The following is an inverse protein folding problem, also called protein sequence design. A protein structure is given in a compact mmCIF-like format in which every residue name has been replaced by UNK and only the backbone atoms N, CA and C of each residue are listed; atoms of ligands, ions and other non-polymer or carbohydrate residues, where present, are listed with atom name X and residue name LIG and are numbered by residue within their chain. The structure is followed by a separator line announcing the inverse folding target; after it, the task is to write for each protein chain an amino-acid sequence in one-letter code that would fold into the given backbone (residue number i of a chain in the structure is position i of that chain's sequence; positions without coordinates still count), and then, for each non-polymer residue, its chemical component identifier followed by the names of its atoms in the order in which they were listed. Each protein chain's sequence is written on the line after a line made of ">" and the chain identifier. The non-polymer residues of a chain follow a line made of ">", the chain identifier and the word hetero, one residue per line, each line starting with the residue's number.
data_IF_776160334635
#
_entry.id   IF_776160334635
#
_cell.length_a   1.000
_cell.length_b   1.000
_cell.length_c   1.000
_cell.angle_alpha   90.00
_cell.angle_beta   90.00
_cell.angle_gamma   90.00
#
_symmetry.space_group_name_H-M   'P 1'
#
loop_
_entity.id
_entity.type
_entity.pdbx_description
1 polymer ?
#
# COMPACT_ATOMS: atom_id res chain seq x y z
N UNK A 1 -1.03 6.05 17.38
CA UNK A 1 -1.06 5.80 15.62
C UNK A 1 -1.46 6.44 15.05
N UNK A 2 -0.82 7.12 14.01
CA UNK A 2 -1.54 8.46 13.01
C UNK A 2 -1.44 7.39 11.70
N UNK A 3 -2.70 7.59 10.85
CA UNK A 3 -2.68 6.60 9.36
C UNK A 3 -3.28 8.22 8.70
N UNK A 4 -2.61 8.59 8.16
CA UNK A 4 -3.03 9.65 6.88
C UNK A 4 -2.04 9.23 5.35
N UNK A 5 -3.13 10.34 4.49
CA UNK A 5 -2.77 10.61 3.14
C UNK A 5 -1.67 11.64 3.21
N UNK A 6 -0.51 11.49 2.40
CA UNK A 6 0.57 12.56 1.84
C UNK A 6 1.13 12.38 0.47
N UNK A 7 2.15 13.57 0.58
CA UNK A 7 3.26 12.79 -0.61
C UNK A 7 4.49 12.72 -0.22
N UNK A 8 5.51 11.87 -1.48
CA UNK A 8 6.73 11.56 -0.66
C UNK A 8 7.57 12.88 -1.44
N UNK A 9 8.44 13.34 -0.36
CA UNK A 9 9.62 15.09 -1.27
C UNK A 9 10.43 13.94 -1.67
N UNK A 10 11.19 15.38 -2.04
CA UNK A 10 12.48 14.92 -3.10
C UNK A 10 13.82 14.32 -2.47
N UNK A 11 13.77 14.32 -0.89
CA UNK A 11 14.69 14.10 -0.27
C UNK A 11 14.60 12.07 0.14
N UNK A 12 13.39 11.50 -0.38
CA UNK A 12 13.27 10.22 -0.27
C UNK A 12 14.21 9.73 -1.38
N UNK A 13 14.81 8.52 -0.89
CA UNK A 13 15.39 7.07 -1.01
C UNK A 13 14.99 6.23 -1.14
N UNK A 14 14.62 5.42 -2.45
CA UNK A 14 14.42 4.07 -1.84
C UNK A 14 15.43 3.21 -3.11
N UNK A 15 16.42 3.07 -3.11
CA UNK A 15 17.38 2.47 -3.84
C UNK A 15 17.09 0.71 -3.43
N UNK A 16 17.45 -0.29 -4.03
CA UNK A 16 17.07 -1.32 -3.92
C UNK A 16 18.24 -2.47 -3.29
N UNK A 17 19.61 -1.57 -3.18
CA UNK A 17 20.84 -1.96 -3.01
C UNK A 17 21.67 -1.17 -2.01
N UNK A 18 20.37 -0.14 -1.43
CA UNK A 18 21.61 0.83 -0.42
C UNK A 18 21.26 0.10 0.68
N UNK A 19 22.24 0.36 2.02
CA UNK A 19 22.55 0.08 3.17
C UNK A 19 21.31 0.37 4.09
N UNK A 20 21.06 1.80 4.36
CA UNK A 20 20.17 3.31 4.56
C UNK A 20 19.14 3.46 3.59
N UNK A 21 17.59 3.82 3.43
CA UNK A 21 16.85 4.21 2.41
C UNK A 21 16.49 5.39 3.33
N UNK A 22 15.68 6.01 3.15
CA UNK A 22 14.90 7.25 3.66
C UNK A 22 13.55 7.31 2.90
N UNK A 23 12.62 7.85 3.61
CA UNK A 23 11.76 8.73 3.32
C UNK A 23 11.61 9.85 3.59
N UNK A 24 11.07 10.67 3.02
CA UNK A 24 10.57 12.38 3.11
C UNK A 24 9.40 12.49 3.10
N UNK A 25 8.63 13.12 3.98
CA UNK A 25 6.85 13.35 3.77
C UNK A 25 6.74 14.79 4.89
N UNK A 26 5.71 15.41 4.76
CA UNK A 26 4.93 16.22 5.13
C UNK A 26 4.00 15.85 6.56
N UNK A 27 4.07 15.96 7.51
CA UNK A 27 2.79 15.79 8.73
C UNK A 27 1.80 16.80 8.43
N UNK A 28 0.31 16.61 8.18
CA UNK A 28 -0.80 16.75 8.26
C UNK A 28 -0.54 17.82 9.53
N UNK A 29 -1.50 19.48 9.45
CA UNK A 29 -1.51 20.08 11.03
C UNK A 29 -2.57 18.99 11.89
N UNK A 30 -3.42 18.38 12.02
CA UNK A 30 -3.71 17.71 13.08
C UNK A 30 -2.68 16.56 13.81
N UNK A 31 -2.17 16.15 12.38
CA UNK A 31 -1.18 14.94 13.44
C UNK A 31 -0.05 15.53 13.86
N UNK A 32 0.20 16.38 13.46
CA UNK A 32 1.44 17.25 14.18
C UNK A 32 0.61 17.70 15.87
N UNK A 33 -0.07 18.59 15.92
CA UNK A 33 -0.92 18.65 17.12
C UNK A 33 -1.39 17.29 17.80
N UNK A 34 -1.97 15.55 17.46
CA UNK A 34 -1.66 15.16 18.28
C UNK A 34 0.10 14.37 18.88
N UNK A 35 0.85 14.46 18.14
CA UNK A 35 2.40 13.97 18.01
C UNK A 35 2.64 14.67 18.64
N UNK A 36 2.66 16.38 18.76
CA UNK A 36 3.25 17.03 20.35
C UNK A 36 2.52 16.90 21.53
N UNK A 37 0.97 16.67 21.61
CA UNK A 37 0.88 16.22 23.05
C UNK A 37 1.18 14.68 23.26
N UNK A 38 0.80 13.35 22.42
CA UNK A 38 1.55 12.27 22.91
C UNK A 38 3.13 12.38 22.61
N UNK A 39 3.73 13.11 22.17
CA UNK A 39 5.15 13.28 22.71
C UNK A 39 5.46 13.21 24.40
N UNK A 40 4.82 14.99 24.80
CA UNK A 40 4.66 15.42 25.92
C UNK A 40 4.52 14.48 27.11
N UNK A 41 3.27 13.52 26.39
CA UNK A 41 2.71 12.17 27.11
C UNK A 41 3.85 11.36 27.67
N UNK A 42 4.50 10.99 26.72
CA UNK A 42 5.58 10.05 26.41
C UNK A 42 6.85 10.57 27.16
N UNK A 43 7.02 11.45 27.08
CA UNK A 43 8.39 12.16 28.15
C UNK A 43 8.23 12.53 29.69
N UNK A 44 7.16 12.57 29.66
CA UNK A 44 6.42 13.11 31.05
C UNK A 44 7.16 12.31 32.20
N UNK A 45 7.65 10.95 31.59
CA UNK A 45 8.11 10.10 32.99
C UNK A 45 9.90 10.53 32.91
N UNK A 46 9.88 11.41 32.15
CA UNK A 46 11.43 11.18 32.55
C UNK A 46 11.98 13.01 32.76
N UNK A 47 12.97 13.17 33.77
CA UNK A 47 13.89 14.16 34.22
C UNK A 47 14.94 14.41 32.98
N UNK A 48 14.54 15.16 32.18
CA UNK A 48 15.80 15.43 31.46
C UNK A 48 15.34 16.99 30.35
N UNK A 49 15.61 18.03 30.78
CA UNK A 49 16.29 19.39 30.45
C UNK A 49 17.03 18.81 28.72
N UNK A 50 16.70 17.22 28.03
CA UNK A 50 17.65 17.04 26.87
C UNK A 50 16.63 16.31 25.72
N UNK A 51 15.40 16.37 25.95
CA UNK A 51 14.08 15.74 25.22
C UNK A 51 14.84 16.99 23.95
N UNK A 52 15.66 17.33 23.50
CA UNK A 52 16.54 18.32 22.25
C UNK A 52 15.55 17.57 20.65
N UNK A 53 15.06 18.82 20.07
CA UNK A 53 14.37 18.78 18.53
C UNK A 53 13.08 17.94 18.41
N UNK A 54 12.22 18.49 17.56
CA UNK A 54 10.70 17.59 17.27
C UNK A 54 11.77 16.78 16.30
N UNK A 55 10.64 15.22 16.06
CA UNK A 55 10.86 14.31 14.93
C UNK A 55 11.10 15.18 13.80
N UNK A 56 10.74 16.28 13.32
CA UNK A 56 10.07 17.09 12.17
C UNK A 56 10.55 18.67 12.48
N UNK A 57 10.81 18.99 11.05
CA UNK A 57 11.35 20.49 10.95
C UNK A 57 9.88 21.55 11.67
N UNK A 58 10.33 23.19 11.36
CA UNK A 58 9.68 23.77 11.59
C UNK A 58 8.18 23.93 10.68
N UNK A 59 8.75 23.30 9.15
CA UNK A 59 7.40 23.11 8.27
C UNK A 59 6.44 21.32 8.15
N UNK A 60 6.95 20.97 9.58
CA UNK A 60 6.58 19.87 9.37
C UNK A 60 7.42 18.28 8.58
N UNK A 61 8.28 18.43 7.98
CA UNK A 61 8.89 17.63 7.22
C UNK A 61 9.08 16.61 7.58
N UNK A 62 8.98 15.28 8.33
CA UNK A 62 10.24 14.30 8.59
C UNK A 62 10.61 13.27 7.29
N UNK A 63 11.96 13.30 8.06
CA UNK A 63 12.97 12.65 7.40
C UNK A 63 12.95 11.31 8.20
N UNK A 64 12.24 10.21 7.58
CA UNK A 64 12.70 8.78 8.59
C UNK A 64 13.43 7.86 7.90
N UNK A 65 14.94 7.38 8.40
CA UNK A 65 15.92 6.32 7.55
C UNK A 65 15.75 5.16 7.82
N UNK A 66 15.65 3.98 7.23
CA UNK A 66 15.22 2.55 7.66
C UNK A 66 16.51 1.86 6.74
N UNK A 67 16.72 0.59 7.18
CA UNK A 67 17.73 -0.50 6.16
C UNK A 67 17.14 -1.70 6.77
N UNK A 68 16.76 -2.47 5.01
CA UNK A 68 16.05 -3.45 4.89
C UNK A 68 17.10 -4.79 5.20
N UNK A 69 18.43 -4.48 5.12
CA UNK A 69 19.73 -5.55 5.65
C UNK A 69 19.34 -5.61 6.98
N UNK A 70 19.74 -5.04 7.70
CA UNK A 70 19.64 -4.82 8.87
C UNK A 70 18.07 -4.69 10.33
N UNK A 71 17.08 -4.89 9.08
CA UNK A 71 15.99 -5.23 9.54
C UNK A 71 15.44 -3.98 10.35
N UNK A 72 15.82 -2.96 10.66
CA UNK A 72 15.48 -2.30 11.53
C UNK A 72 14.74 -1.35 10.78
N UNK A 73 13.71 -1.13 12.00
CA UNK A 73 12.52 0.03 11.47
C UNK A 73 12.16 -0.01 9.57
N UNK A 74 12.15 -1.24 9.32
CA UNK A 74 11.81 -1.34 8.00
C UNK A 74 10.37 -1.41 8.01
N UNK A 75 9.61 -0.51 6.70
CA UNK A 75 8.37 -0.37 6.84
C UNK A 75 7.83 -1.34 6.03
N UNK A 76 6.66 -1.96 5.90
CA UNK A 76 5.50 -2.31 5.05
C UNK A 76 5.29 -1.80 3.97
N UNK A 77 5.78 -2.41 2.56
CA UNK A 77 5.41 -1.36 1.65
C UNK A 77 4.28 -2.22 0.55
N UNK A 78 3.14 -1.56 0.59
CA UNK A 78 1.85 -2.17 -0.37
C UNK A 78 1.03 -1.36 -1.20
N UNK A 79 0.19 -2.25 -2.17
CA UNK A 79 -0.39 -0.94 -3.18
C UNK A 79 -1.90 -0.60 -2.35
N UNK A 80 -2.28 0.05 -3.43
CA UNK A 80 -3.82 0.95 -2.73
C UNK A 80 -5.08 -0.14 -2.60
N UNK A 81 -5.12 -1.61 -2.75
CA UNK A 81 -5.29 -3.41 -2.35
C UNK A 81 -4.62 -3.66 -0.84
N UNK A 82 -3.93 -2.92 -0.94
CA UNK A 82 -2.90 -3.87 0.37
C UNK A 82 -2.08 -4.78 0.29
N UNK A 83 -1.98 -5.28 -1.29
CA UNK A 83 -1.48 -6.22 -1.43
C UNK A 83 0.11 -5.60 -1.27
N UNK A 84 1.01 -6.70 -1.00
CA UNK A 84 2.44 -6.22 -0.80
C UNK A 84 3.27 -6.00 -1.55
N UNK A 85 4.05 -4.82 -2.01
CA UNK A 85 4.83 -4.43 -3.27
C UNK A 85 6.46 -5.19 -3.33
N UNK A 86 6.76 -5.66 -4.21
CA UNK A 86 8.62 -6.31 -4.38
C UNK A 86 9.01 -5.24 -4.27
N UNK A 87 10.34 -5.60 -3.85
CA UNK A 87 11.65 -4.63 -4.58
C UNK A 87 11.88 -4.11 -5.35
N UNK A 88 11.60 -5.03 -6.28
CA UNK A 88 11.33 -4.02 -8.15
C UNK A 88 10.07 -2.65 -8.01
N UNK A 89 9.21 -3.38 -7.42
CA UNK A 89 8.04 -2.30 -7.46
C UNK A 89 8.01 -1.39 -6.18
N UNK A 90 9.13 -1.41 -5.35
CA UNK A 90 9.47 0.06 -4.45
C UNK A 90 10.48 0.54 -5.48
N UNK A 91 11.28 0.34 -6.09
CA UNK A 91 12.65 0.85 -6.74
C UNK A 91 11.41 1.98 -8.23
N UNK A 92 10.23 1.60 -8.60
CA UNK A 92 9.23 2.39 -9.29
C UNK A 92 8.39 3.34 -8.42
N UNK A 93 8.60 3.95 -7.42
CA UNK A 93 7.97 5.02 -6.56
C UNK A 93 8.66 5.87 -6.73
N UNK A 94 8.43 6.95 -7.33
CA UNK A 94 8.48 8.29 -7.98
C UNK A 94 8.50 9.29 -6.68
N UNK A 95 9.25 10.23 -6.32
CA UNK A 95 8.92 11.30 -6.03
C UNK A 95 7.95 12.29 -6.43
N UNK A 96 7.15 13.34 -4.71
CA UNK A 96 5.89 13.61 -5.42
C UNK A 96 4.73 12.26 -5.36
N UNK A 97 4.66 10.58 -5.07
CA UNK A 97 3.77 9.57 -5.25
C UNK A 97 3.49 10.08 -3.95
N UNK A 98 1.56 9.64 -4.00
CA UNK A 98 0.80 9.46 -3.30
C UNK A 98 0.59 9.03 -2.36
N UNK A 99 0.84 8.20 -0.97
CA UNK A 99 1.40 7.73 -0.02
C UNK A 99 0.46 7.54 0.93
N UNK A 100 -0.49 6.66 1.79
CA UNK A 100 -0.97 6.74 3.08
C UNK A 100 0.17 5.91 4.02
N UNK A 101 0.79 7.05 4.54
CA UNK A 101 1.55 6.24 5.86
C UNK A 101 1.11 5.68 6.71
N UNK A 102 1.14 5.10 8.20
CA UNK A 102 0.92 4.45 9.03
C UNK A 102 1.97 4.42 10.05
N UNK A 103 1.71 5.83 11.02
CA UNK A 103 3.13 6.45 11.89
C UNK A 103 2.63 5.91 13.05
N UNK A 104 4.27 5.65 13.82
CA UNK A 104 3.84 5.79 15.10
C UNK A 104 4.79 6.56 16.28
N UNK A 105 4.46 6.85 17.04
CA UNK A 105 5.30 8.10 17.96
C UNK A 105 5.99 6.87 18.57
N UNK A 106 7.40 6.95 18.84
CA UNK A 106 8.08 5.77 19.80
C UNK A 106 9.15 6.68 20.53
N UNK A 107 8.97 6.35 22.03
CA UNK A 107 10.77 6.67 22.71
C UNK A 107 11.95 6.53 22.25
N UNK A 108 12.69 7.49 21.50
CA UNK A 108 14.12 7.16 21.80
C UNK A 108 15.14 7.31 23.27
N UNK A 109 15.85 6.00 23.34
CA UNK A 109 16.54 6.31 24.99
C UNK A 109 17.93 6.20 24.52
N UNK A 110 18.90 6.13 23.08
CA UNK A 110 20.09 6.53 22.56
C UNK A 110 20.02 6.73 20.92
N UNK A 111 21.43 7.47 20.88
CA UNK A 111 22.21 8.03 21.57
C UNK A 111 21.40 9.04 22.10
N UNK A 112 20.41 9.84 21.93
CA UNK A 112 19.87 11.22 22.37
C UNK A 112 18.14 11.05 22.91
N UNK A 113 18.22 10.84 24.30
CA UNK A 113 16.76 10.70 24.81
C UNK A 113 16.00 11.32 24.25
N UNK A 114 14.73 11.07 23.57
CA UNK A 114 13.67 11.91 23.07
C UNK A 114 12.49 11.04 22.18
N UNK A 115 11.92 11.87 21.16
CA UNK A 115 10.95 10.67 20.91
C UNK A 115 11.49 10.34 19.29
N UNK A 116 10.58 9.64 18.38
CA UNK A 116 10.90 9.30 17.19
C UNK A 116 9.69 9.17 16.24
N UNK A 117 9.53 9.31 14.93
CA UNK A 117 8.46 8.79 14.38
C UNK A 117 8.84 7.56 13.49
N UNK A 118 8.25 6.37 13.73
CA UNK A 118 8.67 5.44 13.26
C UNK A 118 7.36 4.87 11.96
N UNK A 119 8.15 4.78 10.96
CA UNK A 119 7.08 4.68 9.60
C UNK A 119 7.05 3.27 10.09
N UNK A 120 5.34 2.36 10.12
CA UNK A 120 5.33 0.78 9.96
C UNK A 120 4.88 0.48 8.51
N UNK A 121 4.27 1.22 8.01
CA UNK A 121 3.47 0.66 6.70
C UNK A 121 3.52 2.02 5.58
N UNK A 122 3.85 1.48 4.21
CA UNK A 122 3.76 2.67 3.31
C UNK A 122 2.66 2.35 2.24
N UNK A 123 1.78 2.74 2.19
CA UNK A 123 0.36 2.58 1.18
C UNK A 123 0.43 3.57 -0.06
N UNK A 124 1.04 2.69 -1.51
CA UNK A 124 1.27 3.92 -2.13
C UNK A 124 -0.11 3.89 -3.49
N UNK A 125 -0.67 4.96 -3.30
CA UNK A 125 -1.82 5.19 -3.84
C UNK A 125 -2.02 5.18 -5.54
N UNK A 126 -1.01 5.28 -6.17
CA UNK A 126 -0.46 5.00 -7.81
C UNK A 126 -0.11 3.96 -8.00
N UNK A 127 0.31 2.99 -7.54
CA UNK A 127 1.22 1.83 -7.73
C UNK A 127 0.34 0.66 -7.19
N UNK A 128 0.09 -0.14 -8.84
CA UNK A 128 -0.29 -1.22 -8.37
C UNK A 128 0.63 -2.61 -8.00
N UNK A 129 0.51 -3.51 -7.40
CA UNK A 129 1.14 -4.83 -6.93
C UNK A 129 1.22 -5.42 -8.59
N UNK A 130 2.43 -6.10 -9.04
CA UNK A 130 2.20 -6.66 -10.06
C UNK A 130 1.73 -8.52 -9.50
N UNK A 131 0.51 -8.92 -10.39
CA UNK A 131 -0.08 -9.58 -9.68
C UNK A 131 1.24 -11.07 -10.00
N UNK A 132 1.62 -11.83 -8.95
CA UNK A 132 2.37 -13.15 -9.13
C UNK A 132 1.77 -14.03 -10.06
N UNK A 133 2.62 -14.00 -11.28
CA UNK A 133 1.83 -14.47 -12.98
C UNK A 133 2.26 -13.69 -13.75
N UNK A 134 2.83 -12.58 -13.80
CA UNK A 134 3.27 -11.76 -14.54
C UNK A 134 1.89 -10.60 -15.31
N UNK A 135 1.86 -9.33 -16.13
CA UNK A 135 1.29 -9.03 -16.52
C UNK A 135 0.82 -10.20 -17.61
N UNK A 136 -0.39 -10.61 -17.62
CA UNK A 136 -0.82 -11.48 -18.91
C UNK A 136 -0.37 -10.65 -20.37
N UNK A 137 0.61 -11.30 -20.83
CA UNK A 137 0.76 -10.88 -22.21
C UNK A 137 -0.19 -9.88 -22.83
N UNK A 138 0.30 -8.72 -23.54
CA UNK A 138 -0.91 -8.29 -24.29
C UNK A 138 -1.31 -8.88 -25.01
N UNK A 139 -1.08 -10.01 -25.64
CA UNK A 139 -1.26 -11.26 -26.28
C UNK A 139 -2.19 -12.59 -25.25
N UNK A 140 -2.00 -11.92 -24.42
CA UNK A 140 -3.03 -12.86 -23.46
C UNK A 140 -4.04 -11.83 -22.92
N UNK A 141 -4.89 -12.22 -23.95
CA UNK A 141 -6.37 -11.90 -23.23
C UNK A 141 -6.67 -13.38 -23.87
N UNK A 142 -6.83 -14.08 -23.27
CA UNK A 142 -7.04 -15.33 -23.18
C UNK A 142 -8.48 -15.57 -23.32
N UNK A 143 -8.96 -15.28 -24.57
CA UNK A 143 -10.47 -15.52 -25.06
C UNK A 143 -11.05 -16.42 -24.44
N UNK A 144 -11.73 -16.90 -23.40
CA UNK A 144 -12.16 -17.82 -22.80
C UNK A 144 -13.28 -18.15 -23.51
N UNK A 145 -13.70 -18.73 -24.82
CA UNK A 145 -15.10 -19.31 -25.45
C UNK A 145 -15.81 -19.57 -24.59
N UNK A 146 -16.23 -18.91 -23.35
CA UNK A 146 -17.56 -19.51 -22.15
C UNK A 146 -18.58 -19.57 -23.35
N UNK A 147 -18.85 -20.90 -23.27
CA UNK A 147 -19.82 -21.25 -24.25
C UNK A 147 -21.11 -20.80 -23.09
N UNK A 148 -21.53 -19.53 -22.94
CA UNK A 148 -22.46 -18.53 -22.03
C UNK A 148 -24.14 -19.58 -22.48
N UNK A 149 -25.30 -20.36 -21.98
CA UNK A 149 -25.99 -20.36 -21.95
C UNK A 149 -26.52 -19.28 -23.19
N UNK A 150 -27.86 -19.70 -23.88
CA UNK A 150 -28.30 -18.86 -24.91
C UNK A 150 -29.26 -17.22 -23.71
N UNK A 151 -29.69 -17.47 -23.20
CA UNK A 151 -30.79 -16.58 -22.30
C UNK A 151 -29.28 -15.88 -22.16
N UNK A 152 -28.53 -16.27 -20.78
CA UNK A 152 -27.52 -15.47 -20.34
C UNK A 152 -26.50 -14.78 -21.76
N UNK A 153 -26.50 -15.33 -22.58
CA UNK A 153 -25.81 -14.31 -23.78
C UNK A 153 -26.64 -13.26 -24.32
N UNK A 154 -28.26 -13.62 -24.87
CA UNK A 154 -28.60 -12.40 -25.08
C UNK A 154 -28.64 -11.63 -23.74
N UNK A 155 -28.76 -12.02 -22.72
CA UNK A 155 -29.02 -10.82 -21.98
C UNK A 155 -27.43 -9.90 -21.36
N UNK A 156 -26.32 -10.32 -21.57
CA UNK A 156 -24.90 -9.38 -21.95
C UNK A 156 -25.26 -8.69 -23.29
N UNK A 157 -26.22 -8.82 -23.70
CA UNK A 157 -25.88 -7.90 -24.83
C UNK A 157 -27.19 -6.72 -24.91
N UNK A 158 -28.16 -7.19 -24.01
CA UNK A 158 -28.98 -6.38 -23.87
C UNK A 158 -28.03 -5.70 -22.43
N UNK A 159 -27.37 -5.76 -21.85
CA UNK A 159 -26.75 -5.16 -20.88
C UNK A 159 -25.77 -4.25 -21.48
N UNK A 160 -25.17 -4.95 -22.14
CA UNK A 160 -23.88 -3.97 -23.12
C UNK A 160 -24.21 -3.06 -23.62
N UNK A 161 -25.57 -2.56 -23.79
CA UNK A 161 -26.39 -1.28 -24.11
C UNK A 161 -27.05 -0.60 -23.63
N UNK A 162 -26.80 -1.10 -21.79
CA UNK A 162 -27.36 -0.11 -21.00
C UNK A 162 -26.55 0.30 -19.47
N UNK A 163 -25.66 1.35 -20.12
CA UNK A 163 -25.06 2.13 -19.06
C UNK A 163 -25.35 2.04 -17.72
N UNK A 164 -25.98 1.03 -16.85
CA UNK A 164 -26.01 1.24 -15.65
C UNK A 164 -25.47 0.51 -14.72
N UNK A 165 -24.56 0.89 -13.34
CA UNK A 165 -23.69 0.63 -12.52
C UNK A 165 -23.56 -0.98 -12.06
N UNK A 166 -25.34 -1.01 -11.43
CA UNK A 166 -25.60 -2.36 -10.79
C UNK A 166 -25.64 -3.52 -11.68
N UNK A 167 -26.09 -3.42 -12.92
CA UNK A 167 -25.94 -4.61 -13.97
C UNK A 167 -25.01 -4.78 -14.23
N UNK A 168 -23.90 -4.01 -14.66
CA UNK A 168 -22.52 -4.00 -14.27
C UNK A 168 -21.83 -5.38 -12.93
N UNK A 169 -22.10 -4.67 -12.15
CA UNK A 169 -21.92 -5.19 -11.39
C UNK A 169 -22.34 -6.88 -11.14
N UNK A 170 -23.60 -7.11 -11.47
CA UNK A 170 -24.12 -8.32 -11.55
C UNK A 170 -23.89 -9.45 -12.57
N UNK A 171 -23.58 -8.91 -13.47
CA UNK A 171 -22.91 -9.57 -14.61
C UNK A 171 -21.67 -10.52 -14.80
N UNK A 172 -21.03 -9.23 -14.09
CA UNK A 172 -19.53 -9.53 -13.29
C UNK A 172 -19.81 -10.66 -12.81
N UNK A 173 -20.32 -10.78 -11.12
CA UNK A 173 -20.67 -12.05 -10.27
C UNK A 173 -21.21 -13.09 -10.84
N UNK A 174 -22.23 -12.96 -12.28
CA UNK A 174 -22.96 -14.08 -12.83
C UNK A 174 -21.53 -14.81 -13.85
N UNK A 175 -21.11 -14.12 -14.36
CA UNK A 175 -19.44 -14.83 -14.79
C UNK A 175 -18.51 -14.94 -14.27
N UNK A 176 -18.60 -14.93 -13.32
CA UNK A 176 -17.30 -15.29 -12.30
C UNK A 176 -18.09 -16.46 -11.55
N UNK A 177 -19.05 -16.34 -11.52
CA UNK A 177 -19.53 -18.09 -10.46
C UNK A 177 -20.16 -19.10 -11.70
N UNK A 178 -19.88 -18.63 -13.01
CA UNK A 178 -19.90 -19.80 -14.25
C UNK A 178 -18.52 -20.06 -14.56
N UNK A 179 -17.32 -19.33 -14.71
CA UNK A 179 -16.23 -19.37 -14.72
C UNK A 179 -15.74 -20.08 -13.64
N UNK A 180 -16.32 -20.06 -12.47
CA UNK A 180 -15.56 -20.79 -11.37
C UNK A 180 -15.88 -22.63 -11.05
N UNK A 181 -17.40 -22.33 -11.63
CA UNK A 181 -18.18 -24.24 -11.95
C UNK A 181 -17.48 -24.42 -12.72
N UNK A 182 -16.88 -23.56 -14.40
CA UNK A 182 -16.56 -24.53 -15.19
C UNK A 182 -14.90 -25.07 -14.73
N UNK A 183 -14.09 -24.36 -14.30
CA UNK A 183 -12.67 -24.92 -13.67
C UNK A 183 -12.99 -25.87 -13.02
N UNK A 184 -13.93 -26.05 -11.60
CA UNK A 184 -14.59 -26.87 -10.77
C UNK A 184 -14.24 -28.07 -11.85
N UNK A 185 -15.24 -28.05 -12.60
CA UNK A 185 -15.30 -29.46 -14.04
C UNK A 185 -14.11 -30.16 -14.16
N UNK A 186 -13.23 -28.66 -14.41
CA UNK A 186 -12.13 -29.27 -15.58
C UNK A 186 -11.37 -30.26 -14.28
N UNK A 187 -11.37 -29.67 -13.23
CA UNK A 187 -10.09 -30.30 -11.87
C UNK A 187 -11.05 -31.89 -11.67
N UNK A 188 -12.03 -31.32 -11.60
CA UNK A 188 -13.05 -32.85 -11.60
C UNK A 188 -12.98 -34.23 -12.41
N UNK A 189 -12.33 -33.60 -13.90
CA UNK A 189 -12.16 -34.90 -14.85
C UNK A 189 -10.66 -34.84 -14.98
N UNK A 190 -9.63 -33.63 -14.46
CA UNK A 190 -8.64 -34.13 -14.03
C UNK A 190 -7.85 -35.13 -13.28
N UNK A 191 -8.94 -35.21 -11.86
CA UNK A 191 -8.67 -36.10 -11.08
C UNK A 191 -9.22 -37.37 -11.18
N UNK A 192 -10.00 -37.59 -12.36
CA UNK A 192 -10.80 -38.72 -12.52
C UNK A 192 -9.84 -39.54 -13.62
N UNK A 193 -8.88 -39.39 -14.06
CA UNK A 193 -8.00 -40.15 -15.16
C UNK A 193 -6.16 -40.29 -14.34
#
# INVERSE_FOLDING_TARGET
>A
MYVFDTSLEDSTTLHGNAHLQRLAFHLPREVMKAAKRDRVRLLASTDSDQANGMPWNDEGLVTFSFSAETGSSTPVFSDRRDHPLSRSAIQRIRLGSRVRLSVRQVRRRHPRPGSRLQVLKVQVLDLDAIPKGGPASPHSIQTVSLQLPLDLMQEVERLATQEDWSTQAWLRNAIETQVHRSRQRLEQHEHAA
#
